data_IF_941676861637
#
_entry.id   IF_941676861637
#
_cell.length_a   1.000
_cell.length_b   1.000
_cell.length_c   1.000
_cell.angle_alpha   90.00
_cell.angle_beta   90.00
_cell.angle_gamma   90.00
#
_symmetry.space_group_name_H-M   'P 1'
#
loop_
_entity.id
_entity.type
_entity.pdbx_description
1 polymer ?
#
# COMPACT_ATOMS: atom_id res chain seq x y z
N UNK A 1 -5.67 -10.15 -8.87
CA UNK A 1 -4.39 -11.01 -8.36
C UNK A 1 -4.25 -12.33 -8.79
N UNK A 2 -4.51 -12.95 -8.06
CA UNK A 2 -4.08 -13.91 -8.48
C UNK A 2 -4.49 -14.93 -9.56
N UNK A 3 -5.63 -14.70 -10.43
CA UNK A 3 -5.87 -15.02 -11.61
C UNK A 3 -4.67 -15.14 -12.79
N UNK A 4 -4.24 -13.70 -12.29
CA UNK A 4 -3.41 -13.12 -13.38
C UNK A 4 -1.77 -13.49 -12.99
N UNK A 5 -1.41 -13.10 -11.54
CA UNK A 5 0.05 -13.52 -10.76
C UNK A 5 0.16 -14.55 -10.20
N UNK A 6 -0.67 -16.05 -10.61
CA UNK A 6 -0.50 -17.11 -9.40
C UNK A 6 0.94 -17.64 -9.84
N UNK A 7 1.32 -17.54 -11.17
CA UNK A 7 2.44 -18.18 -11.67
C UNK A 7 3.65 -16.95 -11.37
N UNK A 8 3.58 -15.68 -10.86
CA UNK A 8 4.51 -14.85 -10.46
C UNK A 8 5.03 -15.13 -9.14
N UNK A 9 3.80 -15.20 -8.04
CA UNK A 9 3.76 -15.71 -6.85
C UNK A 9 4.44 -17.38 -6.66
N UNK A 10 4.36 -17.92 -7.63
CA UNK A 10 4.89 -19.24 -7.69
C UNK A 10 6.34 -19.25 -7.05
N UNK A 11 7.02 -18.46 -8.18
CA UNK A 11 8.08 -18.36 -8.97
C UNK A 11 8.88 -17.58 -7.61
N UNK A 12 8.42 -16.76 -7.04
CA UNK A 12 8.53 -15.89 -5.67
C UNK A 12 9.09 -16.72 -4.52
N UNK A 13 7.99 -17.57 -4.29
CA UNK A 13 7.89 -18.85 -3.55
C UNK A 13 9.07 -19.65 -3.09
N UNK A 14 9.46 -20.30 -5.07
CA UNK A 14 10.76 -20.77 -4.71
C UNK A 14 11.76 -19.85 -4.52
N UNK A 15 12.05 -19.08 -5.41
CA UNK A 15 13.13 -17.97 -4.48
C UNK A 15 13.28 -17.92 -2.58
N UNK A 16 12.15 -17.54 -2.39
CA UNK A 16 11.89 -17.84 -0.85
C UNK A 16 12.39 -18.75 -0.14
N UNK A 17 12.37 -20.50 -0.68
CA UNK A 17 12.63 -21.45 -0.32
C UNK A 17 14.15 -21.71 -0.53
N UNK A 18 15.17 -21.31 -1.53
CA UNK A 18 16.07 -21.56 -2.18
C UNK A 18 16.44 -20.26 -0.91
N UNK A 19 15.97 -19.15 -0.60
CA UNK A 19 16.52 -18.51 0.56
C UNK A 19 16.85 -18.88 1.71
N UNK A 20 15.85 -19.10 2.24
CA UNK A 20 15.67 -20.16 3.64
C UNK A 20 16.68 -21.21 3.91
N UNK A 21 16.42 -21.91 2.69
CA UNK A 21 17.95 -23.58 2.72
C UNK A 21 18.95 -22.72 2.92
N UNK A 22 19.53 -21.68 2.07
CA UNK A 22 20.88 -21.51 1.85
C UNK A 22 21.11 -20.30 2.93
N UNK A 23 20.35 -19.66 4.09
CA UNK A 23 20.85 -19.09 5.29
C UNK A 23 20.75 -20.70 6.14
N UNK A 24 20.37 -21.26 6.05
CA UNK A 24 20.05 -22.37 7.07
C UNK A 24 21.79 -23.58 6.98
N UNK A 25 21.60 -23.62 5.80
CA UNK A 25 22.99 -24.03 4.81
C UNK A 25 24.21 -23.36 5.42
N UNK A 26 24.28 -21.96 5.48
CA UNK A 26 25.27 -21.05 6.08
C UNK A 26 25.37 -21.04 7.46
N UNK A 27 24.21 -21.15 7.86
CA UNK A 27 24.85 -21.05 9.91
C UNK A 27 24.72 -22.66 10.09
N UNK A 28 24.76 -23.66 9.88
CA UNK A 28 24.53 -24.77 10.39
C UNK A 28 26.06 -25.27 9.73
N UNK A 29 26.70 -24.89 8.28
CA UNK A 29 28.20 -25.09 7.83
C UNK A 29 28.73 -24.33 8.50
N UNK A 30 28.63 -23.38 9.24
CA UNK A 30 30.02 -23.00 10.13
C UNK A 30 31.32 -23.93 10.71
N UNK A 31 32.39 -23.27 10.19
CA UNK A 31 33.41 -23.52 10.62
C UNK A 31 33.89 -25.34 9.76
N UNK A 32 32.60 -26.05 9.24
CA UNK A 32 32.84 -27.47 8.39
C UNK A 32 32.87 -27.54 7.05
N UNK A 33 32.63 -26.16 6.35
CA UNK A 33 33.34 -25.99 4.72
C UNK A 33 33.99 -25.03 4.22
N UNK A 34 34.74 -24.95 3.54
CA UNK A 34 35.98 -24.28 2.96
C UNK A 34 34.87 -22.48 2.99
N UNK A 35 36.16 -21.55 3.31
CA UNK A 35 35.99 -20.48 3.16
C UNK A 35 35.52 -19.75 1.70
N UNK A 36 35.95 -20.44 0.88
CA UNK A 36 34.94 -20.19 -0.36
C UNK A 36 33.65 -20.79 -0.63
N UNK A 37 33.47 -21.83 -0.40
CA UNK A 37 32.07 -22.69 -0.41
C UNK A 37 31.11 -21.44 0.40
N UNK A 38 31.17 -20.99 2.05
CA UNK A 38 30.44 -20.37 2.47
C UNK A 38 30.41 -19.52 1.89
N UNK A 39 31.22 -18.53 1.19
CA UNK A 39 30.68 -17.10 0.80
C UNK A 39 29.87 -17.60 -0.47
N UNK A 40 30.17 -18.54 -1.18
CA UNK A 40 29.18 -18.90 -2.65
C UNK A 40 27.69 -19.19 -1.85
N UNK A 41 27.52 -20.26 -0.95
CA UNK A 41 26.63 -20.13 -0.16
C UNK A 41 25.43 -18.66 0.29
N UNK A 42 26.32 -17.72 0.85
CA UNK A 42 25.67 -16.55 0.94
C UNK A 42 25.48 -15.71 -0.27
N UNK A 43 25.95 -15.77 -1.29
CA UNK A 43 25.64 -15.22 -3.05
C UNK A 43 24.35 -16.16 -3.82
N UNK A 44 24.59 -17.49 -3.15
CA UNK A 44 23.07 -18.12 -3.73
C UNK A 44 22.06 -17.28 -2.42
N UNK A 45 22.51 -17.10 -1.33
CA UNK A 45 20.91 -16.39 -0.32
C UNK A 45 20.69 -14.74 -0.78
N UNK A 46 21.48 -14.14 -1.27
CA UNK A 46 21.61 -12.70 -1.63
C UNK A 46 20.70 -12.74 -3.12
N UNK A 47 21.18 -13.61 -4.14
CA UNK A 47 20.89 -14.11 -5.47
C UNK A 47 19.02 -13.95 -5.03
N UNK A 48 18.97 -14.87 -4.59
CA UNK A 48 17.80 -15.64 -4.24
C UNK A 48 16.40 -14.62 -3.14
N UNK A 49 17.15 -13.73 -2.41
CA UNK A 49 16.82 -12.79 -2.02
C UNK A 49 16.25 -11.62 -2.40
N UNK A 50 16.93 -10.95 -3.56
CA UNK A 50 17.21 -10.03 -4.26
C UNK A 50 15.89 -10.95 -5.57
N UNK A 51 15.97 -12.12 -6.18
CA UNK A 51 14.91 -12.34 -6.99
C UNK A 51 13.47 -12.25 -6.79
N UNK A 52 13.77 -12.51 -5.33
CA UNK A 52 12.29 -12.40 -5.04
C UNK A 52 11.45 -10.79 -4.64
N UNK A 53 12.63 -10.19 -4.34
CA UNK A 53 11.84 -8.50 -4.69
C UNK A 53 11.40 -8.02 -5.97
N UNK A 54 12.62 -8.69 -6.64
CA UNK A 54 12.31 -8.75 -8.55
C UNK A 54 11.05 -8.79 -8.99
N UNK A 55 10.41 -10.60 -8.89
CA UNK A 55 9.06 -10.86 -9.08
C UNK A 55 7.96 -10.06 -8.23
N UNK A 56 8.31 -9.91 -7.16
CA UNK A 56 6.76 -9.73 -6.11
C UNK A 56 6.46 -7.95 -6.44
N UNK A 57 7.75 -6.66 -6.78
CA UNK A 57 7.89 -5.33 -7.00
C UNK A 57 7.17 -5.56 -8.75
N UNK A 58 7.05 -6.57 -9.79
CA UNK A 58 6.10 -6.62 -10.58
C UNK A 58 4.63 -6.46 -10.36
N UNK A 59 4.48 -7.23 -9.59
CA UNK A 59 2.54 -7.54 -8.58
C UNK A 59 2.29 -6.18 -7.77
N UNK A 60 3.18 -5.64 -6.95
CA UNK A 60 2.84 -4.59 -6.15
C UNK A 60 2.84 -3.04 -7.11
N UNK A 61 3.52 -2.67 -8.43
CA UNK A 61 3.34 -1.77 -9.45
C UNK A 61 2.54 -1.56 -9.81
N UNK A 62 2.42 -3.01 -10.42
CA UNK A 62 1.00 -3.45 -11.33
C UNK A 62 -0.54 -2.73 -10.58
N UNK A 63 -0.27 -3.18 -9.35
CA UNK A 63 -1.66 -2.64 -8.56
C UNK A 63 -2.40 -1.19 -9.14
N UNK A 64 -0.85 -0.34 -8.87
CA UNK A 64 -0.93 1.08 -9.37
C UNK A 64 -0.97 1.73 -10.32
N UNK A 65 -0.19 0.89 -11.64
CA UNK A 65 -0.17 1.25 -13.05
C UNK A 65 -0.30 0.43 -13.73
N UNK A 66 -1.39 -0.25 -14.04
CA UNK A 66 -1.33 -1.39 -15.14
C UNK A 66 -0.89 -1.44 -16.35
N UNK A 67 -0.70 -0.12 -17.14
CA UNK A 67 -0.43 0.30 -17.85
C UNK A 67 -1.39 -0.89 -19.21
N UNK A 68 -0.10 -1.07 -20.11
CA UNK A 68 -1.07 -1.92 -21.21
C UNK A 68 -1.91 -3.13 -21.24
N UNK A 69 -1.45 -4.03 -19.90
CA UNK A 69 -2.82 -4.73 -19.59
C UNK A 69 -3.83 -4.58 -19.35
N UNK A 70 -4.34 -2.93 -19.01
CA UNK A 70 -6.13 -2.76 -19.20
C UNK A 70 -6.22 -3.21 -20.65
N UNK A 71 -5.57 -3.54 -22.01
CA UNK A 71 -5.95 -3.90 -23.12
C UNK A 71 -5.83 -5.24 -23.12
N UNK A 72 -4.46 -5.93 -23.40
CA UNK A 72 -3.91 -6.64 -23.72
C UNK A 72 -4.54 -7.77 -22.85
N UNK A 73 -4.52 -7.99 -21.38
CA UNK A 73 -4.61 -8.57 -20.16
C UNK A 73 -3.60 -9.56 -20.18
N UNK A 74 -2.20 -9.47 -21.18
CA UNK A 74 -1.37 -10.19 -21.40
C UNK A 74 -0.19 -10.12 -19.84
N UNK A 75 -0.09 -10.68 -19.49
CA UNK A 75 0.93 -11.12 -17.96
C UNK A 75 2.55 -10.23 -18.20
N UNK A 76 3.23 -9.90 -18.86
CA UNK A 76 4.55 -9.31 -19.49
C UNK A 76 4.11 -7.96 -19.19
N UNK A 77 3.18 -7.73 -19.90
CA UNK A 77 2.37 -6.02 -19.81
C UNK A 77 2.20 -5.59 -18.90
N UNK A 78 1.22 -6.15 -18.07
CA UNK A 78 1.21 -5.58 -16.40
C UNK A 78 2.57 -6.33 -15.81
N UNK A 79 3.38 -6.65 -15.91
CA UNK A 79 4.49 -7.08 -14.68
C UNK A 79 5.37 -6.23 -14.89
N UNK A 80 5.95 -5.67 -16.44
CA UNK A 80 6.93 -4.84 -16.83
C UNK A 80 5.88 -3.61 -16.83
N UNK A 81 4.78 -3.33 -15.88
CA UNK A 81 4.94 -1.72 -15.99
C UNK A 81 5.37 -0.54 -16.04
N UNK A 82 4.60 0.67 -15.96
CA UNK A 82 5.17 1.88 -15.98
C UNK A 82 6.26 2.30 -15.13
N UNK A 83 5.90 1.73 -13.59
CA UNK A 83 6.26 1.71 -12.32
C UNK A 83 7.33 0.84 -12.53
N UNK A 84 7.58 -0.06 -12.54
CA UNK A 84 8.23 -1.51 -12.58
C UNK A 84 9.63 -0.71 -12.05
N UNK A 85 10.48 -0.22 -13.23
CA UNK A 85 12.18 -0.31 -12.65
C UNK A 85 12.24 0.96 -11.85
N UNK A 86 11.14 2.11 -12.02
CA UNK A 86 11.62 3.16 -10.79
C UNK A 86 11.30 2.77 -9.58
N UNK A 87 9.94 1.83 -9.42
CA UNK A 87 9.86 1.44 -7.91
C UNK A 87 11.11 -0.05 -7.62
N UNK A 88 11.50 -0.70 -8.54
CA UNK A 88 12.52 -1.64 -8.30
C UNK A 88 13.79 -0.87 -7.90
N UNK A 89 14.33 0.51 -8.66
CA UNK A 89 15.22 1.19 -8.07
C UNK A 89 15.37 1.63 -6.80
N UNK A 90 14.39 2.24 -6.46
CA UNK A 90 13.87 2.53 -5.47
C UNK A 90 13.76 1.64 -4.15
N UNK A 91 13.10 0.77 -4.62
CA UNK A 91 13.18 -0.67 -3.25
C UNK A 91 14.76 -1.52 -3.50
N UNK A 92 15.44 -1.08 -4.35
CA UNK A 92 17.04 -1.86 -4.28
C UNK A 92 17.83 -0.77 -3.12
N UNK A 93 17.10 0.64 -2.89
CA UNK A 93 18.01 1.63 -2.82
C UNK A 93 17.41 1.63 -0.63
N UNK A 94 16.43 1.39 -0.98
CA UNK A 94 15.76 1.09 0.57
C UNK A 94 16.22 0.25 1.48
N UNK A 95 16.27 -1.66 0.79
CA UNK A 95 17.23 -2.73 0.96
C UNK A 95 18.44 -2.26 1.49
N UNK A 96 19.09 -1.86 1.04
CA UNK A 96 20.41 -1.10 1.14
C UNK A 96 20.56 -0.34 2.23
N UNK A 97 19.55 0.79 2.16
CA UNK A 97 19.61 1.75 3.76
C UNK A 97 18.95 1.17 4.72
N UNK A 98 18.04 -0.34 4.91
CA UNK A 98 17.48 -1.16 5.58
C UNK A 98 18.53 -1.86 6.35
N UNK A 99 19.32 -2.48 5.68
CA UNK A 99 20.45 -3.57 5.49
C UNK A 99 21.18 -2.78 6.93
N UNK A 100 21.92 -1.61 6.17
CA UNK A 100 22.71 -0.75 6.97
C UNK A 100 22.12 -0.22 8.36
N UNK A 101 20.68 0.20 8.27
CA UNK A 101 20.45 1.03 9.73
C UNK A 101 20.30 -0.21 10.76
N UNK A 102 20.05 -1.76 10.14
CA UNK A 102 20.27 -2.63 11.04
C UNK A 102 21.94 -2.86 11.47
N UNK A 103 22.59 -3.19 10.30
CA UNK A 103 24.06 -3.29 10.98
C UNK A 103 24.89 -2.52 11.67
N UNK A 104 24.54 -1.45 11.87
CA UNK A 104 24.95 -0.44 12.55
C UNK A 104 25.22 -1.00 14.59
N UNK A 105 24.12 -1.40 14.47
CA UNK A 105 24.00 -2.34 15.75
C UNK A 105 24.49 -3.57 16.49
N UNK A 106 24.82 -4.39 15.62
CA UNK A 106 25.70 -5.61 15.73
C UNK A 106 27.29 -4.64 15.57
N UNK A 107 27.68 -3.37 14.44
CA UNK A 107 28.68 -2.78 14.59
C UNK A 107 29.12 -1.92 16.10
N UNK A 108 28.35 -1.73 16.82
CA UNK A 108 28.78 -1.89 18.44
C UNK A 108 29.66 -2.48 18.82
N UNK A 109 29.69 -3.87 18.39
CA UNK A 109 30.05 -4.99 19.51
C UNK A 109 31.75 -4.91 19.00
N UNK A 110 32.41 -4.33 18.05
CA UNK A 110 33.37 -4.42 17.33
C UNK A 110 34.15 -3.34 18.50
N UNK A 111 35.70 -3.83 18.44
CA UNK A 111 36.20 -3.25 19.08
C UNK A 111 36.57 -1.97 19.10
N UNK A 112 37.37 -0.99 19.97
CA UNK A 112 37.48 0.20 19.59
C UNK A 112 38.33 1.11 18.00
N UNK A 113 39.09 0.09 18.12
CA UNK A 113 40.03 0.52 17.19
C UNK A 113 39.10 -0.11 15.74
N UNK A 114 38.57 -1.22 15.43
CA UNK A 114 37.76 -1.46 14.44
C UNK A 114 36.19 -0.71 14.07
N UNK A 115 35.52 -0.38 15.13
CA UNK A 115 34.37 -0.27 15.47
C UNK A 115 34.41 1.25 14.18
N UNK A 116 35.48 2.32 14.19
CA UNK A 116 35.27 3.55 13.56
C UNK A 116 35.45 3.01 11.98
N UNK A 117 36.10 2.32 11.80
CA UNK A 117 36.26 1.75 10.24
C UNK A 117 35.28 0.43 9.42
N UNK A 118 34.50 0.20 10.73
CA UNK A 118 32.91 -0.62 9.88
C UNK A 118 32.12 0.57 9.77
N UNK A 119 31.85 1.43 10.93
CA UNK A 119 31.13 2.47 10.47
C UNK A 119 31.23 3.60 9.62
N UNK A 120 32.30 3.59 9.14
CA UNK A 120 32.67 4.01 7.82
C UNK A 120 32.26 3.41 6.56
N UNK A 121 32.55 2.15 6.71
CA UNK A 121 32.03 0.92 6.00
C UNK A 121 30.77 1.04 5.33
N UNK A 122 30.00 0.53 6.50
CA UNK A 122 28.72 0.83 6.71
C UNK A 122 28.42 2.35 5.75
N UNK A 123 28.85 3.51 6.40
CA UNK A 123 28.43 5.05 6.05
C UNK A 123 28.35 4.80 4.79
N UNK A 124 29.37 4.17 3.96
CA UNK A 124 29.16 3.99 2.25
C UNK A 124 28.56 3.36 1.83
N UNK A 125 27.79 2.84 2.43
CA UNK A 125 26.70 1.53 2.06
C UNK A 125 25.19 2.50 1.99
N UNK A 126 24.83 2.81 2.94
CA UNK A 126 24.45 3.90 4.03
C UNK A 126 24.07 5.37 2.84
N UNK A 127 24.86 5.35 2.13
CA UNK A 127 25.14 6.89 1.16
C UNK A 127 24.93 6.07 -0.12
N UNK A 128 25.45 5.47 -0.46
CA UNK A 128 24.98 4.77 -1.97
C UNK A 128 23.44 3.85 -1.82
N UNK A 129 22.79 3.96 -0.73
CA UNK A 129 21.22 3.43 -0.26
C UNK A 129 20.21 4.85 -0.50
N UNK A 130 21.23 5.94 -0.07
CA UNK A 130 19.62 7.48 0.00
C UNK A 130 19.93 7.94 -1.62
N UNK A 131 21.14 7.35 -2.18
CA UNK A 131 21.17 7.76 -3.67
C UNK A 131 20.01 7.64 -4.52
N UNK A 132 20.25 6.29 -4.12
CA UNK A 132 19.80 4.86 -5.18
C UNK A 132 18.17 5.00 -5.28
N UNK A 133 17.62 5.23 -3.92
CA UNK A 133 16.40 5.60 -3.51
C UNK A 133 15.82 6.63 -3.44
N UNK A 134 16.39 8.10 -3.45
CA UNK A 134 16.38 9.00 -3.65
C UNK A 134 15.51 9.31 -5.51
N UNK A 135 16.91 8.44 -5.81
CA UNK A 135 16.68 8.47 -7.68
C UNK A 135 14.87 7.62 -8.10
N UNK A 136 15.49 6.58 -7.31
CA UNK A 136 14.12 5.49 -7.35
C UNK A 136 12.82 6.32 -7.51
N UNK A 137 12.94 7.35 -6.36
CA UNK A 137 11.78 7.80 -6.00
C UNK A 137 11.45 9.01 -6.50
N UNK A 138 12.19 9.89 -7.74
CA UNK A 138 12.62 10.81 -8.18
C UNK A 138 11.84 10.63 -10.16
N UNK A 139 12.17 9.38 -10.06
CA UNK A 139 11.69 8.47 -11.35
C UNK A 139 10.00 7.74 -10.96
N UNK A 140 9.88 7.23 -9.63
CA UNK A 140 8.77 6.79 -9.87
C UNK A 140 7.46 8.04 -9.79
N UNK A 141 8.01 8.87 -8.79
CA UNK A 141 7.01 10.35 -9.00
C UNK A 141 6.99 10.80 -10.18
N UNK A 142 8.04 10.91 -11.32
CA UNK A 142 7.82 11.12 -12.97
C UNK A 142 6.92 10.31 -13.52
N UNK A 143 6.99 8.88 -13.36
CA UNK A 143 6.28 8.23 -13.95
C UNK A 143 4.66 8.05 -13.39
N UNK A 144 4.28 8.59 -12.59
CA UNK A 144 3.06 8.40 -12.02
C UNK A 144 1.84 9.33 -13.18
N UNK A 145 0.75 8.75 -13.11
CA UNK A 145 -0.16 9.74 -13.92
C UNK A 145 -0.40 11.22 -13.13
N UNK A 146 -0.47 11.89 -14.41
CA UNK A 146 -0.34 14.05 -14.09
C UNK A 146 -1.41 14.03 -12.89
N UNK A 147 -2.55 13.29 -13.14
CA UNK A 147 -4.09 13.10 -11.70
C UNK A 147 -3.72 12.53 -10.27
N UNK A 148 -2.50 11.84 -10.49
CA UNK A 148 -1.96 11.27 -9.53
C UNK A 148 -0.93 12.35 -9.03
N UNK A 149 0.06 12.73 -9.56
CA UNK A 149 1.03 13.84 -9.26
C UNK A 149 0.71 15.19 -8.33
N UNK A 150 -0.44 15.59 -8.94
CA UNK A 150 -1.61 16.79 -8.40
C UNK A 150 -1.93 16.34 -7.20
N UNK A 151 -1.99 15.41 -6.87
CA UNK A 151 -2.46 14.74 -5.45
C UNK A 151 -1.25 15.27 -4.43
N UNK A 152 -0.31 15.22 -4.94
CA UNK A 152 1.13 15.13 -3.77
C UNK A 152 1.47 17.28 -3.70
N UNK A 153 0.57 17.48 -4.67
CA UNK A 153 1.14 19.37 -4.75
C UNK A 153 -0.14 20.02 -3.63
N UNK A 154 -1.20 19.07 -2.81
CA UNK A 154 -2.38 19.36 -2.14
C UNK A 154 -2.96 20.32 -2.73
N UNK A 155 -3.51 20.31 -3.84
CA UNK A 155 -4.57 20.75 -5.06
C UNK A 155 -6.19 21.27 -3.91
N UNK A 156 -6.17 20.02 -3.30
CA UNK A 156 -7.55 19.65 -2.37
C UNK A 156 -7.42 19.46 -0.74
N UNK A 157 -8.30 19.70 0.20
CA UNK A 157 -8.04 19.38 1.44
C UNK A 157 -7.89 17.97 1.57
N UNK A 158 -9.12 17.85 1.08
CA UNK A 158 -9.05 16.01 0.97
C UNK A 158 -7.38 15.40 0.89
N UNK A 159 -6.93 15.77 0.41
CA UNK A 159 -5.33 15.32 -0.09
C UNK A 159 -4.37 15.76 0.83
N UNK A 160 -4.50 16.58 1.64
CA UNK A 160 -3.37 17.51 2.42
C UNK A 160 -2.52 15.80 2.88
N UNK A 161 -3.11 15.15 3.77
CA UNK A 161 -2.52 14.12 4.40
C UNK A 161 -1.27 13.43 3.07
N UNK A 162 -1.12 13.63 1.85
CA UNK A 162 -0.59 12.85 1.04
C UNK A 162 0.73 13.83 0.64
N UNK A 163 0.71 14.89 0.55
CA UNK A 163 1.27 16.28 0.63
C UNK A 163 2.48 15.92 1.80
N UNK A 164 1.66 16.20 3.16
CA UNK A 164 2.19 15.70 4.75
C UNK A 164 3.06 14.73 4.32
N UNK A 165 2.86 13.46 3.99
CA UNK A 165 3.72 12.26 4.05
C UNK A 165 4.58 12.01 2.94
N UNK A 166 4.41 13.20 1.66
CA UNK A 166 5.81 13.51 1.02
C UNK A 166 6.36 14.35 1.62
N UNK A 167 6.35 15.31 1.92
CA UNK A 167 7.10 15.88 3.09
C UNK A 167 7.83 15.12 3.91
N UNK A 168 7.09 14.47 4.80
CA UNK A 168 7.30 13.66 5.67
C UNK A 168 8.86 12.55 4.94
N UNK A 169 8.73 12.06 3.83
CA UNK A 169 9.09 11.26 3.47
C UNK A 169 10.65 12.63 2.79
N UNK A 170 10.45 13.38 2.65
CA UNK A 170 11.76 14.00 1.73
C UNK A 170 12.75 14.15 3.11
N UNK A 171 12.30 14.77 3.99
CA UNK A 171 12.70 15.30 5.33
C UNK A 171 13.62 14.02 5.83
N UNK A 172 12.73 12.77 6.04
CA UNK A 172 13.27 11.59 6.80
C UNK A 172 14.72 11.04 5.72
N UNK A 173 14.95 11.40 4.67
CA UNK A 173 15.52 10.75 3.79
C UNK A 173 16.63 12.16 3.76
N UNK A 174 16.62 13.23 3.63
CA UNK A 174 17.58 13.88 4.12
C UNK A 174 18.53 13.89 5.58
N UNK A 175 17.44 13.69 6.08
CA UNK A 175 18.15 13.20 7.58
C UNK A 175 18.97 11.87 7.65
N UNK A 176 18.58 11.38 7.60
CA UNK A 176 19.28 10.16 7.13
C UNK A 176 20.42 10.55 6.58
N UNK A 177 20.58 10.86 5.13
CA UNK A 177 22.01 11.77 4.46
C UNK A 177 23.11 12.58 4.93
N UNK A 178 22.10 13.48 6.63
CA UNK A 178 22.85 14.63 7.31
C UNK A 178 23.24 13.57 8.24
N UNK A 179 22.83 12.57 8.62
CA UNK A 179 23.35 11.61 9.85
C UNK A 179 24.21 10.41 9.39
N UNK A 180 23.89 10.28 8.30
CA UNK A 180 25.47 9.19 7.28
C UNK A 180 26.43 9.81 7.25
N UNK A 181 26.56 11.26 6.81
CA UNK A 181 27.75 12.23 6.25
C UNK A 181 27.99 12.78 7.85
N UNK A 182 27.51 13.01 8.44
CA UNK A 182 28.04 13.20 10.20
C UNK A 182 28.58 11.68 10.79
N UNK A 183 27.80 11.20 11.38
CA UNK A 183 28.51 10.16 11.95
C UNK A 183 28.70 8.97 11.76
N UNK A 184 28.63 8.55 10.22
CA UNK A 184 29.01 7.35 9.59
C UNK A 184 30.41 7.66 8.95
N UNK A 185 30.55 8.50 8.40
CA UNK A 185 31.86 8.94 7.63
C UNK A 185 32.29 9.63 7.72
N UNK A 186 32.05 11.23 8.06
CA UNK A 186 33.17 12.27 8.66
C UNK A 186 33.36 11.92 10.34
N UNK A 187 32.57 11.48 11.10
CA UNK A 187 33.17 11.34 12.46
C UNK A 187 32.36 10.44 12.93
N UNK A 188 33.08 9.36 12.47
CA UNK A 188 32.64 7.59 13.11
C UNK A 188 33.06 7.25 14.83
N UNK A 189 33.75 7.81 15.10
CA UNK A 189 33.99 7.76 16.79
C UNK A 189 32.67 8.67 17.55
N UNK A 190 32.10 9.63 16.73
CA UNK A 190 31.02 10.19 17.56
C UNK A 190 29.12 9.05 17.37
N UNK A 191 29.35 8.33 16.12
CA UNK A 191 27.89 7.64 16.13
C UNK A 191 27.79 6.06 17.33
N UNK A 192 27.54 6.97 18.35
CA UNK A 192 26.75 6.51 19.35
C UNK A 192 25.39 5.90 19.30
N UNK A 193 24.84 5.34 19.91
CA UNK A 193 23.47 5.10 20.03
C UNK A 193 22.43 5.73 19.96
N UNK A 194 22.35 6.84 19.84
CA UNK A 194 21.03 8.09 19.96
C UNK A 194 21.35 8.60 18.60
N UNK A 195 22.66 9.13 18.45
CA UNK A 195 22.42 9.11 16.78
C UNK A 195 22.24 8.32 15.57
N UNK A 196 21.95 6.71 16.23
CA UNK A 196 22.24 5.62 14.91
C UNK A 196 20.85 4.99 15.54
N UNK A 197 20.17 5.54 16.57
CA UNK A 197 18.53 5.67 16.81
C UNK A 197 17.88 6.51 15.86
N UNK A 198 18.14 7.76 16.17
CA UNK A 198 17.55 8.59 15.11
C UNK A 198 17.73 8.54 13.67
N UNK A 199 18.96 8.01 13.00
CA UNK A 199 19.11 7.32 11.89
C UNK A 199 18.07 6.56 11.22
N UNK A 200 18.21 5.37 12.34
CA UNK A 200 17.08 4.35 12.41
C UNK A 200 16.00 4.30 12.02
N UNK A 201 15.13 5.52 13.20
CA UNK A 201 13.39 6.35 12.90
C UNK A 201 13.83 6.98 11.65
N UNK A 202 14.68 7.56 11.69
CA UNK A 202 14.35 8.09 9.88
C UNK A 202 14.67 7.27 8.89
N UNK A 203 15.20 6.79 8.75
CA UNK A 203 14.93 5.04 7.43
C UNK A 203 14.01 4.84 7.62
N UNK A 204 13.19 4.16 8.70
CA UNK A 204 11.73 3.75 8.72
C UNK A 204 11.27 4.52 8.38
N UNK A 205 10.96 5.74 8.73
CA UNK A 205 9.96 7.18 8.80
C UNK A 205 10.13 7.12 6.96
N UNK A 206 11.17 7.20 6.28
CA UNK A 206 11.59 6.83 4.79
C UNK A 206 10.80 6.30 4.55
N UNK A 207 11.48 4.82 4.34
CA UNK A 207 10.22 3.39 4.32
C UNK A 207 9.18 3.32 4.22
N UNK A 208 7.99 3.80 5.27
CA UNK A 208 6.82 3.44 5.57
C UNK A 208 6.35 5.32 5.04
N UNK A 209 6.51 5.82 4.62
CA UNK A 209 5.95 7.09 4.21
C UNK A 209 5.96 6.87 2.58
N UNK A 210 7.00 6.15 2.27
CA UNK A 210 6.84 5.87 0.77
C UNK A 210 5.94 4.66 0.70
N UNK A 211 5.56 3.51 1.30
CA UNK A 211 4.86 2.69 1.26
C UNK A 211 3.32 3.39 1.10
N UNK A 212 2.85 4.47 2.79
CA UNK A 212 1.84 5.51 2.72
C UNK A 212 1.23 5.74 1.63
N UNK A 213 2.92 6.46 0.72
CA UNK A 213 2.48 6.92 -0.62
C UNK A 213 1.73 6.28 -1.54
N UNK A 214 2.42 5.55 -1.50
CA UNK A 214 1.99 4.43 -2.75
C UNK A 214 0.57 3.70 -2.56
N UNK A 215 0.04 3.36 -1.31
CA UNK A 215 -0.78 2.85 -1.32
C UNK A 215 -2.19 3.93 -1.10
N UNK A 216 -2.13 5.34 -0.89
CA UNK A 216 -2.92 5.60 -0.58
C UNK A 216 -3.18 6.51 -1.66
N UNK A 217 -2.11 6.54 -2.72
CA UNK A 217 -2.41 7.23 -3.90
C UNK A 217 -2.84 5.62 -5.34
N UNK A 218 -3.04 4.57 -4.65
CA UNK A 218 -3.24 3.65 -5.68
C UNK A 218 -5.04 3.79 -5.11
N UNK A 219 -5.46 3.62 -3.94
CA UNK A 219 -7.00 4.14 -3.18
C UNK A 219 -7.73 4.96 -4.24
N UNK A 220 -8.82 4.56 -5.11
CA UNK A 220 -9.57 3.90 -4.34
C UNK A 220 -9.31 1.98 -4.71
N UNK A 221 -8.45 2.13 -5.98
CA UNK A 221 -8.32 0.77 -7.03
C UNK A 221 -7.67 -0.25 -5.93
N UNK A 222 -8.24 -1.27 -6.09
CA UNK A 222 -7.46 -2.78 -6.25
C UNK A 222 -6.38 -2.75 -7.57
N UNK A 223 -6.64 -2.72 -8.67
CA UNK A 223 -5.97 -2.56 -9.75
C UNK A 223 -6.70 -1.10 -10.50
N UNK A 224 -5.54 0.18 -10.67
CA UNK A 224 -5.87 1.16 -10.87
C UNK A 224 -6.98 1.42 -12.68
N UNK A 225 -8.13 1.76 -12.30
CA UNK A 225 -8.86 1.92 -14.04
C UNK A 225 -9.44 0.45 -14.07
N UNK A 226 -9.54 -0.82 -13.03
CA UNK A 226 -9.94 -1.55 -13.37
C UNK A 226 -11.07 -2.60 -12.12
N UNK A 227 -10.40 -2.30 -10.89
CA UNK A 227 -11.26 -2.94 -9.67
C UNK A 227 -10.79 -2.08 -8.76
N UNK A 228 -11.59 -1.60 -7.94
CA UNK A 228 -12.09 -0.73 -6.83
C UNK A 228 -11.26 -1.91 -5.42
N UNK A 229 -10.92 -1.61 -4.77
CA UNK A 229 -10.30 -1.85 -3.21
C UNK A 229 -11.72 -3.23 -2.69
N UNK A 230 -12.75 -2.85 -2.89
CA UNK A 230 -13.90 -3.89 -2.23
C UNK A 230 -14.06 -5.18 -3.76
N UNK A 231 -13.19 -4.91 -4.64
CA UNK A 231 -13.55 -6.27 -5.50
C UNK A 231 -14.74 -5.68 -6.82
N UNK A 232 -15.33 -4.71 -6.88
CA UNK A 232 -16.07 -4.16 -7.75
C UNK A 232 -15.28 -4.20 -9.04
N UNK A 233 -15.37 -4.21 -10.41
CA UNK A 233 -14.97 -3.60 -11.36
C UNK A 233 -15.55 -2.66 -11.80
N UNK A 234 -14.87 -1.67 -12.70
CA UNK A 234 -15.37 -0.53 -13.33
C UNK A 234 -16.88 -0.56 -13.97
N UNK A 235 -16.67 -1.81 -15.34
CA UNK A 235 -17.00 -2.11 -16.22
C UNK A 235 -18.54 -2.38 -15.05
N UNK A 236 -18.93 -2.89 -13.99
CA UNK A 236 -19.98 -3.35 -13.60
C UNK A 236 -20.52 -2.58 -12.71
N UNK A 237 -20.12 -0.94 -12.63
CA UNK A 237 -20.92 -0.01 -11.74
C UNK A 237 -22.51 -0.37 -12.55
N UNK A 238 -22.39 0.06 -13.77
CA UNK A 238 -23.75 0.34 -14.52
C UNK A 238 -24.52 -0.45 -14.26
N UNK A 239 -24.65 -1.76 -14.59
CA UNK A 239 -25.17 -3.37 -14.46
C UNK A 239 -25.87 -3.22 -12.80
N UNK A 240 -24.56 -3.10 -11.97
CA UNK A 240 -24.81 -3.31 -10.30
C UNK A 240 -25.85 -2.12 -10.13
N UNK A 241 -25.84 -1.09 -10.55
CA UNK A 241 -26.75 -0.14 -10.45
C UNK A 241 -28.21 -0.51 -10.68
N UNK A 242 -28.41 -1.27 -11.27
CA UNK A 242 -29.64 -1.83 -12.60
C UNK A 242 -30.17 -2.78 -12.05
N UNK A 243 -29.44 -3.73 -11.84
CA UNK A 243 -29.54 -5.33 -11.48
C UNK A 243 -29.76 -5.36 -9.84
N UNK A 244 -28.81 -4.90 -9.05
CA UNK A 244 -28.29 -4.77 -7.49
C UNK A 244 -26.92 -5.68 -7.61
N UNK A 245 -26.24 -5.04 -6.31
CA UNK A 245 -25.43 -5.73 -5.76
C UNK A 245 -25.22 -7.18 -5.08
N UNK A 246 -26.44 -7.51 -4.95
CA UNK A 246 -26.70 -9.10 -4.13
C UNK A 246 -27.08 -9.96 -5.52
N UNK A 247 -27.18 -9.47 -6.52
CA UNK A 247 -27.57 -10.13 -7.83
C UNK A 247 -25.81 -11.39 -8.07
N UNK A 248 -24.96 -10.42 -7.84
CA UNK A 248 -23.70 -10.92 -8.25
C UNK A 248 -23.02 -11.55 -6.60
N UNK A 249 -23.23 -10.69 -5.67
CA UNK A 249 -22.96 -11.38 -4.69
C UNK A 249 -23.23 -12.63 -3.61
N UNK A 250 -23.39 -13.71 -4.08
CA UNK A 250 -24.10 -14.68 -3.71
C UNK A 250 -24.26 -15.09 -2.29
N UNK A 251 -23.11 -14.91 -1.52
CA UNK A 251 -22.56 -15.74 -0.20
C UNK A 251 -23.72 -13.91 0.69
N UNK A 252 -23.33 -12.96 0.18
CA UNK A 252 -24.26 -11.51 0.74
C UNK A 252 -25.93 -11.76 0.60
N UNK A 253 -25.91 -12.43 -0.97
CA UNK A 253 -27.20 -12.03 -0.99
C UNK A 253 -28.40 -13.81 -0.32
N UNK A 254 -27.60 -14.58 0.32
CA UNK A 254 -28.23 -16.14 0.79
C UNK A 254 -28.12 -14.85 2.63
N UNK A 255 -27.45 -14.47 2.71
CA UNK A 255 -27.69 -13.35 4.32
C UNK A 255 -28.61 -12.51 4.17
N UNK A 256 -28.80 -12.19 3.07
CA UNK A 256 -29.92 -10.83 3.39
C UNK A 256 -31.13 -11.37 3.23
N UNK A 257 -32.14 -11.94 4.48
CA UNK A 257 -32.78 -12.81 4.81
C UNK A 257 -34.35 -11.95 4.55
N UNK A 258 -33.74 -10.48 5.14
CA UNK A 258 -34.43 -9.72 5.11
C UNK A 258 -34.54 -8.31 5.04
N UNK A 259 -35.33 -7.69 4.08
CA UNK A 259 -35.22 -6.33 3.94
C UNK A 259 -34.51 -5.35 4.73
N UNK A 260 -34.12 -3.98 4.68
CA UNK A 260 -33.86 -3.09 5.54
C UNK A 260 -32.50 -3.47 6.40
N UNK A 261 -32.36 -2.98 7.51
CA UNK A 261 -31.09 -3.57 8.47
C UNK A 261 -30.51 -4.67 7.76
N UNK A 262 -30.78 -5.67 7.96
CA UNK A 262 -30.55 -7.37 7.78
C UNK A 262 -29.51 -6.86 6.46
N UNK A 263 -30.36 -6.96 5.56
CA UNK A 263 -29.76 -6.48 4.17
C UNK A 263 -28.71 -5.48 3.65
N UNK A 264 -28.80 -4.31 4.34
CA UNK A 264 -28.02 -3.36 4.42
C UNK A 264 -26.73 -3.76 5.39
N UNK A 265 -26.73 -4.54 6.16
CA UNK A 265 -25.75 -5.06 6.78
C UNK A 265 -24.81 -6.02 6.27
N UNK A 266 -25.62 -7.01 5.26
CA UNK A 266 -24.51 -7.77 4.28
C UNK A 266 -24.08 -6.85 2.75
N UNK A 267 -24.63 -5.65 2.80
CA UNK A 267 -24.20 -4.75 1.92
C UNK A 267 -22.94 -4.29 2.31
N UNK A 268 -22.83 -3.62 3.53
CA UNK A 268 -21.99 -2.94 4.05
C UNK A 268 -20.81 -4.13 4.60
N UNK A 269 -21.02 -5.50 4.87
CA UNK A 269 -19.87 -6.27 4.97
C UNK A 269 -19.44 -6.69 3.56
N UNK A 270 -20.24 -6.43 2.67
CA UNK A 270 -19.42 -7.04 1.26
C UNK A 270 -18.60 -5.56 0.43
N UNK A 271 -19.37 -4.28 0.56
CA UNK A 271 -19.26 -3.31 -0.41
C UNK A 271 -18.00 -2.06 0.54
N UNK A 272 -18.10 -2.60 1.95
CA UNK A 272 -17.51 -0.96 2.94
C UNK A 272 -16.16 -1.45 3.93
N UNK A 273 -16.87 -2.79 4.20
CA UNK A 273 -15.86 -4.08 5.67
C UNK A 273 -14.58 -4.06 4.54
N UNK A 274 -13.98 -3.87 3.76
CA UNK A 274 -12.55 -3.83 3.30
C UNK A 274 -11.84 -2.71 3.51
N UNK A 275 -12.35 -1.54 4.33
CA UNK A 275 -11.76 -0.29 4.07
C UNK A 275 -12.12 -0.02 5.67
N UNK A 276 -13.67 -0.28 6.14
CA UNK A 276 -13.88 0.37 7.12
C UNK A 276 -13.91 -0.92 8.14
N UNK A 277 -13.96 -0.40 9.38
CA UNK A 277 -14.34 -1.63 10.86
C UNK A 277 -15.58 -0.89 11.11
N UNK A 278 -16.07 -1.65 12.12
CA UNK A 278 -16.90 -1.07 13.32
C UNK A 278 -16.47 -0.39 14.31
N UNK A 279 -15.14 -0.40 14.55
CA UNK A 279 -14.68 0.39 15.63
C UNK A 279 -13.09 -0.19 15.90
N UNK A 280 -12.02 1.23 16.35
CA UNK A 280 -10.81 1.33 16.37
C UNK A 280 -10.40 1.99 14.83
N UNK A 281 -9.41 1.47 14.55
CA UNK A 281 -8.63 1.55 13.44
C UNK A 281 -9.35 1.69 11.99
N UNK A 282 -9.98 3.26 11.73
CA UNK A 282 -10.81 3.26 10.25
C UNK A 282 -12.31 2.57 10.64
N UNK A 283 -12.87 3.02 12.17
CA UNK A 283 -14.26 2.85 12.39
C UNK A 283 -15.31 3.58 11.34
N UNK A 284 -15.89 2.85 10.87
CA UNK A 284 -17.33 3.37 10.41
C UNK A 284 -17.79 4.52 11.41
N UNK A 285 -18.06 4.36 12.29
CA UNK A 285 -18.47 5.05 13.65
C UNK A 285 -18.19 5.99 14.30
N UNK A 286 -16.79 6.33 13.73
CA UNK A 286 -16.48 8.02 13.90
C UNK A 286 -16.38 8.93 12.99
N UNK A 287 -17.29 8.46 11.51
CA UNK A 287 -17.18 9.35 10.46
C UNK A 287 -18.61 9.41 10.01
N UNK A 288 -19.56 8.52 10.87
CA UNK A 288 -20.87 8.65 10.23
C UNK A 288 -21.65 10.18 11.27
N UNK A 289 -22.42 10.75 10.15
CA UNK A 289 -23.11 11.49 10.91
C UNK A 289 -24.34 11.15 11.99
N UNK A 290 -24.76 11.98 13.16
CA UNK A 290 -25.99 11.79 14.10
C UNK A 290 -27.36 10.99 12.79
N UNK A 291 -27.58 11.93 12.11
CA UNK A 291 -28.77 12.28 11.72
C UNK A 291 -28.81 11.20 10.13
N UNK A 292 -29.90 10.52 10.01
CA UNK A 292 -29.24 9.07 8.87
C UNK A 292 -29.72 10.08 7.70
N UNK A 293 -30.45 11.22 7.41
CA UNK A 293 -30.62 12.04 6.10
C UNK A 293 -29.47 12.51 5.73
N UNK A 294 -28.24 12.54 6.45
CA UNK A 294 -26.82 13.06 6.00
C UNK A 294 -26.16 11.71 5.83
N UNK A 295 -26.73 10.35 6.76
CA UNK A 295 -25.96 9.36 5.72
C UNK A 295 -26.53 8.85 4.97
N UNK A 296 -27.35 9.39 4.54
CA UNK A 296 -28.04 9.28 3.44
C UNK A 296 -27.36 9.88 2.01
N UNK A 297 -27.02 11.24 2.13
CA UNK A 297 -26.62 12.41 1.49
C UNK A 297 -25.43 11.88 0.92
N UNK A 298 -24.24 11.32 2.04
CA UNK A 298 -23.27 10.65 2.19
C UNK A 298 -23.34 9.51 1.18
N UNK A 299 -23.76 8.73 1.12
CA UNK A 299 -23.56 7.31 0.54
C UNK A 299 -24.58 7.25 -1.24
N UNK A 300 -25.79 8.06 -1.02
CA UNK A 300 -25.59 8.63 -2.05
C UNK A 300 -24.67 9.41 -3.38
N UNK A 301 -23.73 10.72 -2.35
CA UNK A 301 -22.49 10.94 -3.27
C UNK A 301 -21.85 9.77 -3.77
N UNK A 302 -21.81 8.69 -2.68
CA UNK A 302 -20.40 7.57 -3.50
C UNK A 302 -21.28 6.89 -4.11
N UNK A 303 -22.66 7.18 -4.75
CA UNK A 303 -23.56 6.55 -6.25
C UNK A 303 -22.90 7.21 -6.88
N UNK A 304 -23.32 8.12 -6.54
CA UNK A 304 -23.46 9.59 -7.84
C UNK A 304 -21.71 9.20 -8.33
N UNK A 305 -21.08 9.02 -7.57
CA UNK A 305 -19.50 9.38 -8.04
C UNK A 305 -19.18 8.08 -9.14
N UNK A 306 -19.89 7.11 -8.99
CA UNK A 306 -19.75 5.84 -9.79
C UNK A 306 -19.74 6.34 -11.22
N UNK A 307 -20.48 7.57 -11.64
CA UNK A 307 -21.34 8.37 -13.30
C UNK A 307 -19.45 8.77 -13.67
N UNK A 308 -18.66 9.72 -12.51
CA UNK A 308 -17.41 9.72 -12.59
C UNK A 308 -16.19 8.55 -13.71
N UNK A 309 -16.75 7.29 -13.19
CA UNK A 309 -15.35 6.11 -13.67
C UNK A 309 -16.32 5.44 -14.41
N UNK A 310 -17.39 5.64 -14.69
CA UNK A 310 -18.35 4.62 -16.05
C UNK A 310 -18.11 5.95 -17.18
N UNK A 311 -18.45 7.27 -17.10
CA UNK A 311 -18.14 8.33 -18.42
C UNK A 311 -16.84 8.31 -19.14
N UNK A 312 -16.14 7.61 -18.41
CA UNK A 312 -14.61 7.65 -19.32
C UNK A 312 -14.31 6.39 -20.20
N UNK A 313 -13.59 6.72 -21.03
CA UNK A 313 -12.66 5.26 -21.82
C UNK A 313 -12.06 4.19 -21.09
N UNK A 314 -12.20 3.10 -20.96
CA UNK A 314 -11.38 2.36 -20.78
C UNK A 314 -9.82 3.01 -20.37
N UNK A 315 -9.21 2.87 -19.00
CA UNK A 315 -7.93 3.25 -19.04
C UNK A 315 -7.75 4.97 -18.51
N UNK A 316 -8.99 5.72 -19.38
CA UNK A 316 -8.92 7.28 -19.04
C UNK A 316 -9.12 7.23 -17.52
N UNK A 317 -8.14 8.21 -16.89
CA UNK A 317 -7.52 8.48 -15.48
C UNK A 317 -8.71 9.36 -14.90
N UNK A 318 -9.47 9.26 -13.76
CA UNK A 318 -10.30 9.95 -13.28
C UNK A 318 -9.78 11.18 -12.56
N UNK A 319 -9.60 12.62 -12.81
CA UNK A 319 -9.28 13.14 -11.58
C UNK A 319 -9.84 13.40 -10.13
N UNK A 320 -9.19 12.32 -9.46
CA UNK A 320 -9.61 12.17 -8.36
C UNK A 320 -9.67 13.74 -7.15
N UNK A 321 -9.28 14.81 -7.63
CA UNK A 321 -9.39 16.23 -6.90
C UNK A 321 -11.03 16.76 -7.59
N UNK A 322 -11.81 15.95 -8.22
CA UNK A 322 -12.98 16.39 -8.43
C UNK A 322 -14.28 15.85 -8.17
N UNK A 323 -13.68 14.53 -7.01
CA UNK A 323 -13.95 14.08 -6.44
C UNK A 323 -14.27 13.92 -4.97
N UNK A 324 -15.70 13.98 -4.60
CA UNK A 324 -16.12 14.20 -2.71
C UNK A 324 -14.94 13.25 -2.27
N UNK A 325 -15.05 12.13 -2.68
CA UNK A 325 -14.74 10.90 -1.79
C UNK A 325 -13.82 10.36 -2.52
N UNK A 326 -12.67 11.24 -2.54
CA UNK A 326 -11.03 10.30 -3.66
C UNK A 326 -10.87 9.28 -2.98
N UNK A 327 -11.00 8.87 -2.00
CA UNK A 327 -10.15 7.37 -1.69
C UNK A 327 -10.95 6.67 -1.06
N UNK A 328 -12.33 6.51 -1.68
CA UNK A 328 -13.36 5.82 -1.23
C UNK A 328 -13.83 5.07 -2.65
N UNK A 329 -14.01 3.64 -2.81
CA UNK A 329 -14.80 2.93 -4.14
C UNK A 329 -16.13 3.66 -3.82
N UNK A 330 -16.70 4.14 -5.68
CA UNK A 330 -18.36 4.15 -5.39
C UNK A 330 -19.23 2.88 -4.84
N UNK A 331 -20.34 3.71 -4.19
CA UNK A 331 -21.70 2.43 -3.97
C UNK A 331 -21.63 2.01 -5.16
N UNK A 332 -22.18 0.46 -5.68
CA UNK A 332 -22.29 -0.11 -6.68
C UNK A 332 -23.62 -0.93 -6.06
N UNK A 333 -24.89 -0.95 -6.52
CA UNK A 333 -26.20 -1.51 -6.06
C UNK A 333 -27.54 -0.41 -6.65
N UNK A 334 -28.90 -1.03 -6.52
CA UNK A 334 -29.93 -0.16 -6.85
C UNK A 334 -30.46 0.44 -5.09
N UNK A 335 -30.69 1.67 -5.71
CA UNK A 335 -31.53 2.47 -4.29
C UNK A 335 -31.82 1.50 -3.82
N UNK A 336 -32.91 0.75 -3.57
CA UNK A 336 -33.21 0.14 -2.39
C UNK A 336 -32.09 -0.78 -1.75
N UNK A 337 -31.05 -1.33 -2.17
CA UNK A 337 -30.20 -1.75 -1.40
C UNK A 337 -29.12 -0.39 -0.63
N UNK A 338 -29.12 0.93 -1.44
CA UNK A 338 -28.39 2.11 -0.52
C UNK A 338 -29.61 2.30 -0.08
N UNK A 339 -30.52 2.03 0.56
CA UNK A 339 -31.52 2.65 1.72
C UNK A 339 -30.86 1.38 2.84
N UNK A 340 -31.58 0.29 2.10
CA UNK A 340 -30.58 -0.49 3.60
C UNK A 340 -29.49 -0.43 4.01
N UNK A 341 -28.53 0.13 3.10
CA UNK A 341 -27.45 0.21 3.85
C UNK A 341 -27.62 1.22 5.00
N UNK A 342 -27.68 2.51 4.36
CA UNK A 342 -28.58 3.80 5.26
C UNK A 342 -29.32 3.08 6.29
N UNK A 343 -30.57 2.34 6.46
CA UNK A 343 -31.29 2.16 7.67
C UNK A 343 -30.17 1.31 8.46
N UNK A 344 -28.62 0.19 8.45
CA UNK A 344 -28.04 -0.08 8.68
C UNK A 344 -26.90 0.45 9.56
N UNK A 345 -26.52 1.89 8.94
CA UNK A 345 -25.40 2.24 9.73
C UNK A 345 -26.36 3.32 10.53
N UNK A 346 -27.62 4.17 10.28
CA UNK A 346 -28.06 4.58 11.37
C UNK A 346 -28.01 3.73 12.58
N UNK A 347 -28.49 2.58 12.21
CA UNK A 347 -28.50 1.66 13.78
C UNK A 347 -27.08 2.10 14.15
N UNK A 348 -26.00 2.00 14.08
CA UNK A 348 -24.53 1.64 14.28
C UNK A 348 -24.45 3.27 15.34
N UNK A 349 -25.27 4.71 14.80
CA UNK A 349 -24.87 5.58 15.31
C UNK A 349 -26.47 5.93 16.54
N UNK A 350 -27.27 5.77 16.51
CA UNK A 350 -28.30 5.22 17.47
C UNK A 350 -28.21 4.51 18.26
N UNK A 351 -28.44 5.21 20.05
CA UNK A 351 -28.24 4.16 20.76
C UNK A 351 -29.29 3.31 20.59
N UNK A 352 -29.34 1.70 20.57
CA UNK A 352 -30.49 0.81 21.17
C UNK A 352 -31.42 0.76 21.46
N UNK A 353 -31.70 1.50 22.38
CA UNK A 353 -32.67 2.06 22.72
C UNK A 353 -33.87 3.13 22.86
N UNK A 354 -33.47 3.80 21.43
CA UNK A 354 -34.61 4.45 20.91
C UNK A 354 -34.78 4.42 19.64
N UNK A 355 -34.43 3.24 18.81
CA UNK A 355 -35.06 1.58 17.74
C UNK A 355 -36.40 0.86 18.30
N UNK A 356 -35.85 0.80 20.10
CA UNK A 356 -38.04 0.42 20.31
C UNK A 356 -38.56 0.94 20.63
N UNK A 357 -38.99 2.54 20.83
CA UNK A 357 -39.25 3.45 21.02
C UNK A 357 -40.35 3.37 19.59
N UNK A 358 -39.75 3.57 18.73
CA UNK A 358 -40.44 4.22 17.02
C UNK A 358 -41.57 2.61 16.44
N UNK A 359 -41.28 1.37 17.12
CA UNK A 359 -42.16 0.02 16.91
C UNK A 359 -42.91 -0.30 17.76
N UNK A 360 -43.90 0.49 18.41
CA UNK A 360 -44.64 0.34 19.30
C UNK A 360 -46.58 0.35 18.27
N UNK A 361 -46.77 -0.98 18.30
CA UNK A 361 -48.74 -1.02 18.17
C UNK A 361 -48.60 -1.66 19.75
#
# INVERSE_FOLDING_TARGET
>A
LIRNYVWGWAIEWVFFIVEIVAALVYYATWDKISKKAHVMVGWVYFVSAYLSLVIINGIITFMLTPGEWLSTRAFWDGFFNPTYFPSLLLRTGIVILMATAFMVWPAFKAGDEARPRLMRYLGWWMFAGVFVSYAGYRWWEGALPETIRALFLGKTPALVGLADTRHLLMWAITLVLLLTVIFLLARPKAARAIPMLLLTLAAFAFFGGYERLREGTRKPFLIHDYMFSNGVRVDQIAQLGEEGFLSTARWAAAAATEPGVVTGRQIFRAQCAACHTLGGYLAITDYLPEDPDMIYSVVYTLYDQGEAFTALAPGEPVDKAELDYPFMPPFAGTEEEMEALVEYLATLVVPAETVAQKGGI
#
